data_IF_361092967807
#
_entry.id   IF_361092967807
#
_cell.length_a   1.000
_cell.length_b   1.000
_cell.length_c   1.000
_cell.angle_alpha   90.00
_cell.angle_beta   90.00
_cell.angle_gamma   90.00
#
_symmetry.space_group_name_H-M   'P 1'
#
loop_
_entity.id
_entity.type
_entity.pdbx_description
1 polymer ?
#
# COMPACT_ATOMS: atom_id res chain seq x y z
N UNK A 1 12.94 11.60 7.22
CA UNK A 1 13.55 10.56 6.15
C UNK A 1 13.03 10.11 5.50
N UNK A 2 13.55 9.04 4.35
CA UNK A 2 12.64 8.34 3.20
C UNK A 2 12.64 7.15 4.95
N UNK A 3 11.60 6.48 5.22
CA UNK A 3 11.78 5.60 6.65
C UNK A 3 11.21 4.43 5.39
N UNK A 4 12.16 3.23 5.02
CA UNK A 4 11.93 2.25 4.51
C UNK A 4 10.64 1.58 5.72
N UNK A 5 9.81 1.70 5.63
CA UNK A 5 8.80 0.77 6.32
C UNK A 5 8.32 -0.28 5.80
N UNK A 6 8.60 -1.69 6.31
CA UNK A 6 8.16 -3.24 5.94
C UNK A 6 6.18 -2.99 6.16
N UNK A 7 5.81 -4.05 5.86
CA UNK A 7 4.61 -3.88 5.10
C UNK A 7 3.44 -4.16 6.67
N UNK A 8 3.71 -4.78 7.56
CA UNK A 8 3.27 -5.14 8.87
C UNK A 8 3.98 -3.51 9.37
N UNK A 9 4.88 -2.88 9.46
CA UNK A 9 4.92 -1.39 10.25
C UNK A 9 3.76 -0.54 9.59
N UNK A 10 3.54 -0.61 8.52
CA UNK A 10 2.79 -0.02 7.48
C UNK A 10 1.21 -0.05 7.82
N UNK A 11 1.40 -1.43 7.88
CA UNK A 11 -0.47 -1.95 8.20
C UNK A 11 -0.56 -1.84 9.96
N UNK A 12 -0.14 -1.78 10.80
CA UNK A 12 0.36 -0.96 11.90
C UNK A 12 0.11 0.78 12.41
N UNK A 13 0.54 1.46 11.63
CA UNK A 13 0.26 2.67 11.73
C UNK A 13 -0.77 3.27 10.93
N UNK A 14 -1.31 2.71 9.87
CA UNK A 14 -2.94 2.67 9.12
C UNK A 14 -3.92 2.39 10.33
N UNK A 15 -3.43 1.09 11.22
CA UNK A 15 -4.56 0.91 12.16
C UNK A 15 -4.64 1.70 13.47
N UNK A 16 -3.22 2.33 13.60
CA UNK A 16 -3.03 3.17 14.94
C UNK A 16 -4.07 4.14 14.37
N UNK A 17 -4.29 4.81 13.16
CA UNK A 17 -4.91 5.84 13.01
C UNK A 17 -6.65 5.75 12.89
N UNK A 18 -6.84 4.60 13.18
CA UNK A 18 -8.39 4.16 12.77
C UNK A 18 -8.64 4.02 11.43
N UNK A 19 -7.64 3.83 10.23
CA UNK A 19 -7.33 3.77 8.85
C UNK A 19 -6.81 1.96 8.92
N UNK A 20 -6.79 1.63 7.19
CA UNK A 20 -6.71 0.45 6.53
C UNK A 20 -5.26 0.57 5.58
N UNK A 21 -4.82 -0.39 5.32
CA UNK A 21 -3.80 -0.18 3.89
C UNK A 21 -4.98 -0.25 2.64
N UNK A 22 -4.94 0.52 1.63
CA UNK A 22 -5.99 0.55 0.65
C UNK A 22 -5.91 -1.14 -0.38
N UNK A 23 -6.85 -1.17 -0.57
CA UNK A 23 -8.08 -2.01 -1.73
C UNK A 23 -7.42 -1.27 -3.00
N UNK A 24 -7.44 -2.42 -4.17
CA UNK A 24 -7.66 -2.17 -5.10
C UNK A 24 -8.50 -2.92 -5.85
N UNK A 25 -9.97 -2.54 -6.51
CA UNK A 25 -10.48 -3.69 -6.86
C UNK A 25 -11.07 -3.30 -8.34
N UNK A 26 -10.46 -2.49 -9.31
CA UNK A 26 -10.34 -1.90 -10.77
C UNK A 26 -9.10 -1.39 -10.73
N UNK A 27 -8.96 -1.12 -12.03
CA UNK A 27 -7.91 -0.61 -12.93
C UNK A 27 -8.23 1.13 -12.44
N UNK A 28 -9.13 1.68 -12.70
CA UNK A 28 -9.12 2.99 -12.27
C UNK A 28 -8.96 3.26 -11.16
N UNK A 29 -8.90 2.69 -10.21
CA UNK A 29 -8.60 2.86 -8.64
C UNK A 29 -6.99 2.89 -8.29
N UNK A 30 -6.45 1.70 -9.06
CA UNK A 30 -5.06 1.85 -9.39
C UNK A 30 -3.97 2.88 -10.18
N UNK A 31 -5.00 3.49 -11.10
CA UNK A 31 -4.68 4.71 -11.41
C UNK A 31 -4.43 6.05 -10.42
N UNK A 32 -5.63 6.00 -10.21
CA UNK A 32 -5.59 6.97 -8.87
C UNK A 32 -4.72 7.13 -8.07
N UNK A 33 -4.55 6.08 -7.71
CA UNK A 33 -3.36 5.47 -6.54
C UNK A 33 -2.30 6.24 -6.94
N UNK A 34 -1.92 5.32 -8.45
CA UNK A 34 -0.42 6.18 -8.89
C UNK A 34 -0.06 7.23 -9.34
N UNK A 35 -1.35 7.61 -10.10
CA UNK A 35 -1.01 9.57 -10.07
C UNK A 35 -0.96 10.21 -8.52
N UNK A 36 -1.52 9.79 -7.60
CA UNK A 36 -1.42 10.20 -6.05
C UNK A 36 0.13 9.72 -5.39
N UNK A 37 0.50 8.64 -5.51
CA UNK A 37 1.93 8.61 -5.53
C UNK A 37 3.28 9.38 -6.03
N UNK A 38 2.96 9.58 -7.40
CA UNK A 38 3.70 10.74 -8.45
C UNK A 38 3.74 11.67 -7.51
N UNK A 39 2.54 12.39 -7.20
CA UNK A 39 2.23 13.71 -6.88
C UNK A 39 2.91 13.80 -5.39
N UNK A 40 3.05 12.86 -4.44
CA UNK A 40 3.06 13.04 -3.21
C UNK A 40 5.01 12.52 -2.98
N UNK A 41 5.13 11.83 -3.95
CA UNK A 41 6.62 11.37 -3.70
C UNK A 41 7.56 11.68 -5.29
N UNK A 42 7.82 12.92 -5.34
CA UNK A 42 8.17 13.03 -6.27
C UNK A 42 9.99 12.42 -6.18
N UNK A 43 10.30 11.64 -6.82
CA UNK A 43 11.68 11.08 -7.61
C UNK A 43 12.09 11.23 -8.67
N UNK A 44 13.51 11.04 -8.42
CA UNK A 44 14.43 10.94 -10.35
C UNK A 44 14.03 10.03 -10.81
N UNK A 45 14.06 10.08 -12.24
CA UNK A 45 13.77 8.87 -13.16
C UNK A 45 14.34 7.73 -13.28
N UNK A 46 15.45 7.56 -11.88
CA UNK A 46 16.41 6.85 -11.77
C UNK A 46 16.05 5.69 -10.14
N UNK A 47 14.81 6.50 -9.28
CA UNK A 47 14.41 6.24 -8.34
C UNK A 47 13.40 5.20 -8.30
N UNK A 48 13.05 4.18 -7.77
CA UNK A 48 12.00 3.65 -7.47
C UNK A 48 11.23 3.82 -6.27
N UNK A 49 10.07 4.16 -6.17
CA UNK A 49 8.90 4.03 -4.71
C UNK A 49 8.41 3.00 -4.68
N UNK A 50 8.42 2.42 -3.26
CA UNK A 50 7.28 1.37 -3.33
C UNK A 50 6.74 1.80 -1.94
N UNK A 51 5.27 1.29 -2.68
CA UNK A 51 4.53 1.41 -1.59
C UNK A 51 3.51 0.39 -0.84
N UNK A 52 3.05 0.13 0.41
CA UNK A 52 2.49 -0.93 0.63
C UNK A 52 1.04 -0.87 0.64
N UNK A 53 0.16 -1.60 -0.03
CA UNK A 53 -1.15 -1.66 0.43
C UNK A 53 -1.69 -2.76 0.87
N UNK A 54 -3.35 -3.11 0.92
CA UNK A 54 -3.92 -4.03 1.87
C UNK A 54 -3.67 -5.11 1.04
N UNK A 55 -2.90 -5.89 0.63
CA UNK A 55 -2.59 -7.15 -0.10
C UNK A 55 -1.86 -7.74 0.87
N UNK A 56 -2.26 -8.67 1.64
CA UNK A 56 -1.54 -10.31 1.61
C UNK A 56 -2.14 -11.20 1.84
N UNK A 57 -0.85 -12.39 1.94
CA UNK A 57 -1.18 -14.09 2.32
C UNK A 57 -1.11 -14.03 3.39
N UNK A 58 -1.22 -13.64 4.52
CA UNK A 58 -1.10 -13.77 6.12
C UNK A 58 -2.10 -14.63 6.69
N UNK A 59 -3.38 -14.43 6.07
CA UNK A 59 -4.38 -15.43 6.41
C UNK A 59 -4.12 -16.78 5.41
N UNK A 60 -3.67 -17.01 4.76
CA UNK A 60 -3.30 -18.35 4.28
C UNK A 60 -2.07 -18.19 2.92
N UNK A 61 -1.25 -18.88 3.41
CA UNK A 61 -0.01 -18.88 2.32
C UNK A 61 0.02 -19.16 0.87
N UNK A 62 0.46 -18.24 -0.09
CA UNK A 62 -0.49 -18.64 -1.39
C UNK A 62 -1.56 -17.74 -1.39
N UNK A 63 -2.63 -17.49 -0.58
CA UNK A 63 -3.55 -17.18 -0.92
C UNK A 63 -3.70 -15.18 -0.70
N UNK A 64 -3.61 -14.30 -1.47
CA UNK A 64 -3.90 -12.87 -1.45
C UNK A 64 -5.00 -12.36 -0.63
N UNK A 65 -5.73 -11.66 -0.03
CA UNK A 65 -6.50 -10.95 0.39
C UNK A 65 -5.99 -9.53 0.74
N UNK A 66 -7.06 -8.65 0.71
CA UNK A 66 -7.55 -7.20 1.28
C UNK A 66 -7.75 -7.57 2.98
N UNK A 67 -6.48 -6.36 3.45
CA UNK A 67 -6.76 -6.65 4.73
C UNK A 67 -8.17 -5.83 5.13
N UNK A 68 -9.25 -5.39 4.16
CA UNK A 68 -10.89 -4.82 4.38
C UNK A 68 -11.50 -5.99 3.94
N UNK A 69 -11.53 -7.17 3.49
CA UNK A 69 -12.35 -8.21 3.27
C UNK A 69 -12.35 -9.13 4.20
N UNK A 70 -12.17 -8.85 5.16
CA UNK A 70 -12.54 -9.55 6.28
C UNK A 70 -13.65 -9.93 6.88
#
# INVERSE_FOLDING_TARGET
GKENVDWNTSESLCKAKGLQLASLENAKENDLVSAFVVKRAPVSPSDFVHVCLGGSDKKSEGKWYWVDSN
#
